data_IF_045400757507
#
_entry.id   IF_045400757507
#
_cell.length_a   1.000
_cell.length_b   1.000
_cell.length_c   1.000
_cell.angle_alpha   90.00
_cell.angle_beta   90.00
_cell.angle_gamma   90.00
#
_symmetry.space_group_name_H-M   'P 1'
#
loop_
_entity.id
_entity.type
_entity.pdbx_description
1 polymer ?
#
# COMPACT_ATOMS: atom_id res chain seq x y z
N UNK A 1 -22.15 -15.48 11.69
CA UNK A 1 -21.26 -15.21 12.64
C UNK A 1 -20.72 -13.50 12.73
N UNK A 2 -21.27 -13.14 13.59
CA UNK A 2 -20.65 -11.26 13.08
C UNK A 2 -18.85 -11.63 13.36
N UNK A 3 -18.51 -10.80 12.30
CA UNK A 3 -17.07 -10.57 12.12
C UNK A 3 -16.44 -9.27 12.09
N UNK A 4 -15.59 -8.85 12.32
CA UNK A 4 -15.11 -7.48 11.85
C UNK A 4 -13.69 -7.38 11.57
N UNK A 5 -13.59 -6.50 10.42
CA UNK A 5 -12.28 -6.88 9.61
C UNK A 5 -12.05 -4.95 10.06
N UNK A 6 -10.89 -4.93 10.49
CA UNK A 6 -10.24 -3.37 11.19
C UNK A 6 -9.18 -3.13 10.47
N UNK A 7 -8.34 -2.00 9.96
CA UNK A 7 -7.59 -1.42 10.09
C UNK A 7 -7.23 -0.07 11.19
N UNK A 8 -6.19 -0.53 11.59
CA UNK A 8 -5.95 0.97 12.75
C UNK A 8 -4.66 0.82 13.03
N UNK A 9 -4.14 2.02 13.41
CA UNK A 9 -3.05 2.35 14.04
C UNK A 9 -2.10 2.39 12.94
N UNK A 10 -2.96 3.03 11.90
CA UNK A 10 -2.15 3.29 10.61
C UNK A 10 -2.88 4.78 10.00
N UNK A 11 -2.20 5.04 8.93
CA UNK A 11 -3.45 6.13 7.83
C UNK A 11 -5.08 5.36 8.07
N UNK A 12 -5.62 6.22 7.87
CA UNK A 12 -7.10 5.57 7.13
C UNK A 12 -8.25 4.60 8.03
N UNK A 13 -8.02 4.66 9.33
CA UNK A 13 -8.66 3.90 10.13
C UNK A 13 -9.90 3.36 9.76
N UNK A 14 -10.20 1.93 9.13
CA UNK A 14 -11.26 1.35 8.64
C UNK A 14 -11.94 0.07 9.50
N UNK A 15 -13.32 0.11 9.70
CA UNK A 15 -14.04 -0.95 9.86
C UNK A 15 -15.00 -1.46 8.88
N UNK A 16 -14.92 -2.79 8.41
CA UNK A 16 -16.02 -3.31 7.88
C UNK A 16 -16.86 -4.57 9.36
N UNK A 17 -18.03 -4.50 8.98
CA UNK A 17 -18.97 -5.50 9.66
C UNK A 17 -19.45 -6.75 8.45
N UNK A 18 -19.09 -7.97 8.50
CA UNK A 18 -19.78 -9.14 8.17
C UNK A 18 -20.31 -9.93 8.89
N UNK A 19 -21.51 -10.68 8.43
CA UNK A 19 -22.27 -12.02 8.77
C UNK A 19 -21.72 -12.86 8.16
N UNK A 20 -20.88 -13.93 8.57
CA UNK A 20 -20.34 -15.28 8.09
C UNK A 20 -19.41 -14.57 6.75
N UNK A 21 -19.75 -14.57 5.30
CA UNK A 21 -18.96 -14.21 4.18
C UNK A 21 -19.98 -13.10 3.56
N UNK A 22 -21.04 -12.15 4.23
CA UNK A 22 -21.48 -11.74 3.66
C UNK A 22 -21.00 -9.99 4.54
N UNK A 23 -20.94 -8.92 3.69
CA UNK A 23 -20.49 -7.63 4.01
C UNK A 23 -21.68 -6.97 4.28
N UNK A 24 -21.68 -6.59 5.59
CA UNK A 24 -23.16 -5.69 5.85
C UNK A 24 -22.54 -4.62 5.75
N UNK A 25 -21.67 -3.71 6.18
CA UNK A 25 -21.58 -2.48 6.52
C UNK A 25 -19.70 -1.99 6.22
N UNK A 26 -19.32 -1.08 5.56
CA UNK A 26 -18.25 -0.72 6.10
C UNK A 26 -17.79 1.03 6.32
N UNK A 27 -16.82 1.30 6.91
CA UNK A 27 -16.56 2.38 6.81
C UNK A 27 -15.36 3.21 7.40
N UNK A 28 -14.90 4.61 7.28
CA UNK A 28 -13.85 5.06 7.18
C UNK A 28 -13.80 6.01 8.72
N UNK A 29 -12.99 5.94 9.55
CA UNK A 29 -12.75 6.31 10.94
C UNK A 29 -13.40 8.18 10.33
N UNK A 30 -12.35 8.87 9.65
CA UNK A 30 -12.82 9.85 9.07
C UNK A 30 -13.87 10.07 8.49
N UNK A 31 -15.38 9.97 8.21
CA UNK A 31 -16.20 10.25 7.79
C UNK A 31 -16.98 10.55 9.28
N UNK A 32 -16.71 10.40 10.10
CA UNK A 32 -17.12 10.41 11.59
C UNK A 32 -15.96 11.55 12.49
N UNK A 33 -15.09 11.44 12.26
CA UNK A 33 -13.74 12.35 13.08
C UNK A 33 -13.90 13.49 12.19
N UNK A 34 -13.80 13.45 10.78
CA UNK A 34 -13.43 14.45 9.88
C UNK A 34 -11.99 14.93 9.77
N UNK A 35 -10.92 14.04 10.53
CA UNK A 35 -9.97 14.11 10.19
C UNK A 35 -9.28 13.78 9.29
N UNK A 36 -8.51 13.90 8.03
CA UNK A 36 -7.82 13.18 7.32
C UNK A 36 -6.53 12.23 7.52
N UNK A 37 -6.62 11.03 6.87
CA UNK A 37 -5.43 9.74 7.60
C UNK A 37 -5.87 9.56 8.85
N UNK A 38 -6.76 9.90 9.29
CA UNK A 38 -6.99 9.52 11.02
C UNK A 38 -6.66 8.04 11.45
N UNK A 39 -5.50 7.91 11.89
CA UNK A 39 -5.10 6.39 12.31
C UNK A 39 -6.04 5.97 13.35
N UNK A 40 -6.91 6.36 13.87
CA UNK A 40 -7.32 5.80 15.16
C UNK A 40 -9.26 5.73 14.85
N UNK A 41 -9.84 4.61 15.18
CA UNK A 41 -11.12 4.56 15.45
C UNK A 41 -11.69 5.54 16.01
N UNK A 42 -12.88 6.02 15.58
CA UNK A 42 -13.88 6.86 16.11
C UNK A 42 -14.90 6.20 17.46
N UNK A 43 -15.16 6.46 18.02
CA UNK A 43 -16.20 5.95 19.23
C UNK A 43 -17.58 5.97 18.73
N UNK A 44 -18.40 6.69 17.64
CA UNK A 44 -19.48 7.08 17.14
C UNK A 44 -19.35 5.79 16.19
N UNK A 45 -18.01 5.58 15.70
CA UNK A 45 -18.12 4.78 14.49
C UNK A 45 -18.05 3.13 15.00
N UNK A 46 -17.57 3.05 16.18
CA UNK A 46 -17.79 1.82 16.83
C UNK A 46 -19.25 1.63 17.22
N UNK A 47 -19.49 2.36 18.09
CA UNK A 47 -20.62 2.69 18.65
C UNK A 47 -22.22 2.17 17.39
N UNK A 48 -22.14 2.82 16.08
CA UNK A 48 -22.68 2.15 15.04
C UNK A 48 -22.48 0.98 14.50
N UNK A 49 -21.51 0.45 14.64
CA UNK A 49 -21.56 -0.69 13.98
C UNK A 49 -21.98 -2.08 15.15
N UNK A 50 -22.19 -1.27 16.53
CA UNK A 50 -22.37 -2.59 17.39
C UNK A 50 -23.80 -2.17 18.16
N UNK A 51 -24.55 -1.42 17.33
CA UNK A 51 -25.84 -1.24 17.48
C UNK A 51 -26.58 -1.50 16.52
N UNK A 52 -25.65 -1.44 15.24
CA UNK A 52 -26.37 -2.12 14.11
C UNK A 52 -26.05 -3.54 13.81
N UNK A 53 -25.22 -4.08 14.40
CA UNK A 53 -25.12 -4.94 13.64
C UNK A 53 -24.36 -6.15 14.81
N UNK A 54 -24.45 -5.59 16.08
CA UNK A 54 -23.85 -6.47 17.46
C UNK A 54 -22.39 -6.29 17.66
N UNK A 55 -21.78 -7.03 19.10
CA UNK A 55 -20.40 -6.78 19.03
C UNK A 55 -19.72 -8.14 18.39
N UNK A 56 -18.46 -7.89 17.56
CA UNK A 56 -18.00 -9.07 17.11
C UNK A 56 -17.41 -10.35 17.95
N UNK A 57 -17.67 -11.25 17.12
CA UNK A 57 -17.59 -12.37 17.52
C UNK A 57 -16.31 -13.22 17.62
N UNK A 58 -15.41 -12.30 16.26
CA UNK A 58 -14.37 -12.37 15.94
C UNK A 58 -13.68 -11.10 15.40
N UNK A 59 -12.40 -10.69 15.11
CA UNK A 59 -11.99 -9.56 14.59
C UNK A 59 -11.09 -10.13 13.73
N UNK A 60 -10.49 -9.60 12.78
CA UNK A 60 -9.64 -9.92 11.39
C UNK A 60 -9.16 -8.57 11.07
N UNK A 61 -7.56 -8.63 11.60
CA UNK A 61 -6.86 -7.34 11.73
C UNK A 61 -5.87 -7.47 10.84
N UNK A 62 -5.98 -6.20 9.78
CA UNK A 62 -5.55 -6.10 8.70
C UNK A 62 -3.90 -7.03 8.50
N UNK A 63 -3.23 -6.94 9.55
CA UNK A 63 -1.53 -7.06 9.54
C UNK A 63 -0.94 -7.64 10.72
N UNK A 64 0.21 -8.42 10.35
CA UNK A 64 1.11 -9.14 11.62
C UNK A 64 1.84 -8.54 12.29
N UNK A 65 1.28 -8.39 13.78
CA UNK A 65 2.09 -6.72 14.49
C UNK A 65 3.43 -7.10 14.78
N UNK A 66 3.52 -8.56 14.95
CA UNK A 66 4.94 -9.05 15.16
C UNK A 66 6.34 -8.66 14.48
N UNK A 67 5.84 -9.23 13.02
CA UNK A 67 6.83 -8.43 11.68
C UNK A 67 7.16 -7.59 11.65
N UNK A 68 5.62 -6.27 11.44
CA UNK A 68 5.52 -5.17 11.86
C UNK A 68 6.99 -4.38 12.65
N UNK A 69 6.46 -4.94 13.67
CA UNK A 69 7.87 -4.98 15.26
C UNK A 69 9.33 -5.19 14.52
N UNK A 70 9.26 -6.29 13.88
CA UNK A 70 10.69 -6.92 13.36
C UNK A 70 11.17 -5.84 12.58
N UNK A 71 10.58 -5.41 11.60
CA UNK A 71 10.55 -4.52 10.74
C UNK A 71 11.27 -3.06 11.38
N UNK A 72 10.22 -2.94 12.20
CA UNK A 72 10.81 -1.34 12.96
C UNK A 72 11.84 -1.39 13.97
N UNK A 73 12.14 -2.89 14.41
CA UNK A 73 13.63 -2.80 14.73
C UNK A 73 14.85 -2.48 14.07
N UNK A 74 14.10 -4.02 12.83
CA UNK A 74 15.70 -3.76 11.31
C UNK A 74 15.88 -2.52 11.09
N UNK A 75 14.88 -1.43 11.00
CA UNK A 75 15.51 0.24 10.47
C UNK A 75 15.63 0.97 11.55
N UNK A 76 15.89 0.38 13.01
CA UNK A 76 16.64 1.06 13.66
C UNK A 76 15.82 2.32 14.42
N UNK A 77 13.87 1.84 14.30
CA UNK A 77 13.13 3.04 14.89
C UNK A 77 12.90 2.04 16.23
N UNK A 78 13.50 1.52 16.68
CA UNK A 78 13.46 0.74 18.35
C UNK A 78 12.80 -0.40 18.30
N UNK A 79 13.17 -1.12 19.60
CA UNK A 79 11.85 -2.60 19.48
C UNK A 79 10.93 -2.69 20.93
N UNK A 80 10.40 -1.77 21.38
CA UNK A 80 8.97 -1.71 22.00
C UNK A 80 8.33 -0.79 21.42
N UNK A 81 7.26 -0.86 20.38
CA UNK A 81 6.26 0.04 19.81
C UNK A 81 4.92 -0.71 20.86
N UNK A 82 3.95 0.02 21.91
CA UNK A 82 3.18 -0.42 22.92
C UNK A 82 2.05 -0.05 21.65
N UNK A 83 2.06 0.60 20.59
CA UNK A 83 0.93 0.46 19.13
C UNK A 83 0.86 -0.42 18.77
N UNK A 84 1.67 -1.71 18.39
CA UNK A 84 1.65 -2.84 18.19
C UNK A 84 1.23 -4.06 18.97
N UNK A 85 0.58 -3.41 19.89
CA UNK A 85 -0.43 -4.27 21.01
C UNK A 85 -1.37 -4.25 20.51
N UNK A 86 -1.84 -4.80 19.57
CA UNK A 86 -3.38 -4.69 19.04
C UNK A 86 -4.68 -4.94 20.24
N UNK A 87 -4.17 -6.36 20.81
CA UNK A 87 -4.83 -6.53 21.66
C UNK A 87 -5.42 -5.54 22.86
N UNK A 88 -4.15 -4.18 23.44
CA UNK A 88 -4.42 -3.35 24.35
C UNK A 88 -5.26 -2.10 23.75
N UNK A 89 -4.82 -2.34 22.50
CA UNK A 89 -5.39 -1.72 21.51
C UNK A 89 -6.89 -1.68 21.51
N UNK A 90 -6.99 -2.76 21.07
CA UNK A 90 -8.84 -2.83 20.71
C UNK A 90 -9.29 -3.02 21.98
N UNK A 91 -8.58 -3.37 23.05
CA UNK A 91 -9.69 -3.22 24.54
C UNK A 91 -9.81 -1.75 25.05
N UNK A 92 -9.46 -0.69 24.75
CA UNK A 92 -9.87 0.48 24.71
C UNK A 92 -11.45 0.83 23.82
N UNK A 93 -11.87 -0.15 23.17
CA UNK A 93 -13.23 -0.13 22.66
C UNK A 93 -13.68 -1.16 23.19
N UNK A 94 -13.76 -2.01 24.10
CA UNK A 94 -14.27 -2.98 24.81
C UNK A 94 -14.29 -3.78 23.87
N UNK A 95 -13.34 -4.33 23.13
CA UNK A 95 -13.11 -5.29 21.70
C UNK A 95 -12.13 -6.30 22.08
N UNK A 96 -12.89 -7.47 23.09
CA UNK A 96 -12.13 -8.78 23.77
C UNK A 96 -12.17 -9.96 23.07
N UNK A 97 -12.86 -10.29 22.21
CA UNK A 97 -13.09 -11.51 20.80
C UNK A 97 -11.58 -11.72 20.53
N UNK A 98 -11.67 -13.38 20.09
CA UNK A 98 -10.96 -13.60 19.53
C UNK A 98 -10.10 -12.87 18.14
N UNK A 99 -9.17 -12.51 18.01
CA UNK A 99 -8.03 -11.64 17.23
C UNK A 99 -7.54 -12.32 16.10
N UNK A 100 -7.44 -12.52 14.68
CA UNK A 100 -7.27 -13.42 13.61
C UNK A 100 -6.19 -12.28 12.65
N UNK A 101 -4.80 -12.38 12.64
CA UNK A 101 -3.76 -11.47 11.60
C UNK A 101 -3.91 -11.91 10.71
N UNK A 102 -3.79 -11.14 9.23
CA UNK A 102 -3.51 -11.39 8.21
C UNK A 102 -2.54 -10.86 7.87
N UNK A 103 -2.46 -11.22 6.49
CA UNK A 103 -1.04 -10.92 5.98
C UNK A 103 -1.64 -9.41 4.89
N UNK A 104 0.02 -8.41 5.40
CA UNK A 104 -0.39 -6.75 5.11
C UNK A 104 -0.94 -6.50 3.24
N UNK A 105 0.08 -7.86 2.79
CA UNK A 105 -0.32 -7.51 0.86
C UNK A 105 -1.55 -8.49 1.12
N UNK A 106 -1.93 -9.92 1.27
CA UNK A 106 -2.74 -10.12 1.74
C UNK A 106 -4.12 -9.65 1.87
N UNK A 107 -4.48 -8.70 2.46
CA UNK A 107 -5.38 -7.67 2.75
C UNK A 107 -5.84 -6.89 1.41
N UNK A 108 -4.63 -6.57 0.93
CA UNK A 108 -5.19 -5.83 -0.15
C UNK A 108 -5.30 -6.91 -1.20
N UNK A 109 -4.87 -7.50 -1.61
CA UNK A 109 -5.06 -8.70 -2.54
C UNK A 109 -6.62 -9.03 -2.54
N UNK A 110 -6.89 -9.47 -0.79
CA UNK A 110 -8.52 -10.19 -1.15
C UNK A 110 -9.32 -9.00 -1.46
N UNK A 111 -8.82 -7.60 -1.34
CA UNK A 111 -9.92 -6.44 -1.41
C UNK A 111 -9.53 -6.77 -2.96
N UNK A 112 -8.94 -6.42 -3.52
CA UNK A 112 -8.73 -6.46 -4.86
C UNK A 112 -9.66 -7.31 -5.66
N UNK A 113 -9.37 -8.60 -5.29
CA UNK A 113 -9.94 -9.66 -5.88
C UNK A 113 -11.31 -10.18 -6.05
N UNK A 114 -12.01 -9.65 -4.42
CA UNK A 114 -13.06 -10.75 -3.88
C UNK A 114 -14.46 -9.34 -3.90
N UNK A 115 -13.72 -7.62 -4.46
CA UNK A 115 -14.59 -6.51 -4.75
C UNK A 115 -15.33 -6.33 -6.44
N UNK A 116 -14.22 -7.13 -7.03
CA UNK A 116 -14.53 -6.91 -8.82
C UNK A 116 -15.24 -8.12 -9.09
N UNK A 117 -15.39 -8.15 -10.40
CA UNK A 117 -16.90 -9.23 -10.86
C UNK A 117 -15.88 -10.86 -11.41
N UNK A 118 -14.85 -10.67 -11.86
CA UNK A 118 -14.28 -12.05 -12.58
C UNK A 118 -13.09 -12.89 -11.39
N UNK A 119 -13.76 -13.75 -12.06
CA UNK A 119 -12.94 -15.29 -11.27
C UNK A 119 -11.75 -15.53 -11.40
N UNK A 120 -11.35 -14.97 -12.58
CA UNK A 120 -9.72 -15.28 -13.36
C UNK A 120 -9.26 -13.96 -13.18
N UNK A 121 -8.05 -13.50 -12.53
CA UNK A 121 -7.75 -12.16 -12.33
C UNK A 121 -6.35 -12.30 -11.65
N UNK A 122 -5.45 -11.29 -12.06
CA UNK A 122 -4.23 -11.15 -11.84
C UNK A 122 -4.40 -9.89 -11.39
N UNK A 123 -3.96 -10.27 -9.37
CA UNK A 123 -4.02 -9.19 -8.53
C UNK A 123 -2.41 -8.09 -8.60
N UNK A 124 -2.47 -7.30 -8.38
CA UNK A 124 -0.50 -6.71 -8.30
C UNK A 124 -1.31 -5.83 -7.27
N UNK A 125 -0.44 -5.72 -5.82
CA UNK A 125 -0.09 -4.93 -4.55
C UNK A 125 0.77 -4.25 -4.70
N UNK A 126 1.07 -2.95 -4.79
CA UNK A 126 1.54 -1.71 -4.68
C UNK A 126 1.78 -1.11 -3.37
N UNK A 127 2.73 -1.53 -2.66
CA UNK A 127 2.81 -0.61 -1.38
C UNK A 127 3.58 0.00 -0.95
N UNK A 128 4.09 1.42 -0.74
CA UNK A 128 5.49 1.76 0.69
C UNK A 128 6.11 0.56 0.89
N UNK A 129 5.37 -0.01 1.96
CA UNK A 129 6.26 -1.08 3.28
C UNK A 129 4.77 -1.34 3.62
N UNK A 130 4.29 -2.65 3.63
CA UNK A 130 3.65 -3.44 4.48
C UNK A 130 3.99 -4.70 4.87
N UNK A 131 4.69 -4.55 6.05
CA UNK A 131 5.52 -5.38 6.93
C UNK A 131 6.72 -5.15 6.45
N UNK A 132 7.29 -6.30 5.46
CA UNK A 132 8.20 -6.36 4.79
C UNK A 132 8.12 -6.45 3.36
N UNK A 133 7.05 -6.73 2.76
CA UNK A 133 6.46 -6.83 0.92
C UNK A 133 6.07 -5.44 0.87
N UNK A 134 6.96 -5.13 -0.27
CA UNK A 134 6.83 -3.60 -1.13
C UNK A 134 5.71 -4.02 -2.45
N UNK A 135 5.75 -4.92 -3.00
CA UNK A 135 5.13 -5.84 -4.44
C UNK A 135 5.05 -6.92 -3.96
N UNK A 136 3.16 -7.51 -4.31
CA UNK A 136 3.14 -8.81 -4.23
C UNK A 136 2.00 -8.98 -6.27
N UNK A 137 2.09 -10.07 -6.41
CA UNK A 137 1.59 -10.43 -7.33
C UNK A 137 1.03 -11.48 -7.43
N UNK A 138 -0.58 -11.61 -7.14
CA UNK A 138 -1.15 -13.45 -7.15
C UNK A 138 -2.30 -13.33 -7.97
N UNK A 139 -2.68 -14.92 -8.00
CA UNK A 139 -3.52 -15.10 -8.90
C UNK A 139 -4.89 -15.40 -8.21
N UNK A 140 -5.98 -14.56 -8.39
CA UNK A 140 -6.63 -14.89 -7.81
C UNK A 140 -7.57 -15.70 -9.03
N UNK A 141 -8.30 -17.15 -8.53
CA UNK A 141 -8.93 -17.86 -9.87
C UNK A 141 -9.76 -19.07 -8.79
N UNK A 142 -11.06 -19.12 -8.99
CA UNK A 142 -12.38 -20.25 -7.95
C UNK A 142 -11.86 -19.61 -6.39
N UNK A 143 -12.51 -18.80 -6.74
CA UNK A 143 -12.27 -18.07 -5.37
C UNK A 143 -11.16 -18.53 -4.18
N UNK A 144 -10.19 -18.42 -4.81
CA UNK A 144 -8.79 -18.37 -4.28
C UNK A 144 -7.51 -17.40 -4.46
N UNK A 145 -7.00 -17.05 -4.00
CA UNK A 145 -5.79 -16.62 -3.82
C UNK A 145 -4.82 -17.33 -3.65
N UNK A 146 -3.64 -16.97 -4.53
CA UNK A 146 -2.49 -17.85 -4.89
C UNK A 146 -1.40 -16.64 -5.16
N UNK A 147 -0.27 -16.24 -3.74
CA UNK A 147 0.71 -15.60 -4.34
C UNK A 147 1.55 -16.21 -5.27
N UNK A 148 2.02 -15.17 -6.28
CA UNK A 148 3.08 -16.00 -7.09
C UNK A 148 4.24 -15.34 -7.58
N UNK A 149 4.18 -13.88 -6.88
CA UNK A 149 5.63 -13.25 -7.04
C UNK A 149 5.72 -12.56 -5.39
N UNK A 150 7.00 -12.10 -5.15
CA UNK A 150 6.85 -11.20 -3.79
C UNK A 150 8.22 -10.40 -4.48
N UNK A 151 8.74 -8.89 -3.90
CA UNK A 151 9.29 -8.31 -3.76
C UNK A 151 9.26 -7.41 -1.48
N UNK A 152 10.30 -7.24 -1.84
CA UNK A 152 10.59 -6.38 -0.35
C UNK A 152 11.35 -5.47 -0.13
N UNK A 153 11.18 -4.77 0.92
CA UNK A 153 11.72 -3.82 1.19
C UNK A 153 13.80 -3.67 1.17
N UNK A 154 14.63 -2.87 0.72
CA UNK A 154 14.15 -1.46 0.65
C UNK A 154 13.64 -1.14 -1.23
N UNK A 155 13.12 -2.37 -1.85
CA UNK A 155 12.80 -1.87 -3.01
C UNK A 155 11.31 -1.68 -3.26
N UNK A 156 10.82 -0.39 -3.38
CA UNK A 156 9.43 0.05 -3.63
C UNK A 156 9.64 1.06 -4.18
N UNK A 157 8.43 0.89 -5.22
CA UNK A 157 7.98 1.70 -6.17
C UNK A 157 7.19 2.84 -5.56
N UNK A 158 6.52 2.72 -3.72
CA UNK A 158 5.76 3.34 -3.38
C UNK A 158 6.31 4.33 -2.86
N UNK A 159 7.99 3.89 -2.01
CA UNK A 159 8.92 4.96 -1.31
C UNK A 159 9.27 5.32 -2.85
N UNK A 160 9.72 5.19 -4.04
CA UNK A 160 10.67 6.05 -4.56
C UNK A 160 9.65 7.41 -5.40
N UNK A 161 8.32 6.84 -5.65
CA UNK A 161 7.56 7.95 -5.74
C UNK A 161 7.09 9.35 -4.39
N UNK A 162 6.79 9.03 -3.42
CA UNK A 162 6.80 9.29 -2.22
C UNK A 162 8.27 10.54 -1.93
N UNK A 163 9.43 9.47 -2.36
CA UNK A 163 10.54 10.72 -2.19
C UNK A 163 10.72 11.80 -3.19
N UNK A 164 10.30 11.18 -4.41
CA UNK A 164 10.15 12.12 -5.79
C UNK A 164 9.48 13.46 -5.48
N UNK A 165 8.41 12.92 -4.50
CA UNK A 165 7.07 13.92 -3.91
C UNK A 165 8.10 15.04 -2.98
N UNK A 166 8.95 14.54 -1.84
CA UNK A 166 10.02 15.35 -1.21
C UNK A 166 10.33 16.17 -1.61
N UNK A 167 11.16 15.23 -3.01
CA UNK A 167 12.38 16.10 -3.74
C UNK A 167 11.60 17.44 -4.39
N UNK A 168 10.48 17.53 -4.88
CA UNK A 168 9.72 18.71 -5.54
C UNK A 168 9.67 19.56 -4.27
N UNK A 169 9.39 19.40 -3.04
CA UNK A 169 9.04 20.13 -1.82
C UNK A 169 7.72 19.77 -1.65
N UNK A 170 6.82 18.66 -2.23
CA UNK A 170 5.58 18.44 -1.59
C UNK A 170 5.62 17.23 -0.42
N UNK A 171 4.69 17.29 0.30
CA UNK A 171 4.73 16.21 1.52
C UNK A 171 4.19 15.03 0.91
N UNK A 172 5.02 14.07 1.53
CA UNK A 172 4.93 12.70 1.64
C UNK A 172 3.64 12.71 1.64
N UNK A 173 2.93 11.33 1.39
CA UNK A 173 1.68 10.70 1.77
C UNK A 173 0.82 11.56 1.92
N UNK A 174 0.68 12.36 0.89
CA UNK A 174 -0.50 14.04 1.26
C UNK A 174 -0.63 14.36 -0.44
N UNK A 175 0.91 14.58 -0.67
CA UNK A 175 0.66 15.24 -2.06
C UNK A 175 1.04 14.68 -2.96
N UNK A 176 0.96 13.28 -3.16
CA UNK A 176 1.92 12.26 -4.28
C UNK A 176 0.30 12.70 -5.83
N UNK A 177 -0.90 12.94 -5.36
CA UNK A 177 -1.51 13.50 -6.83
C UNK A 177 -1.01 14.93 -7.52
N UNK A 178 -0.65 15.36 -6.63
CA UNK A 178 -0.25 16.54 -7.35
C UNK A 178 1.30 16.40 -8.38
N UNK A 179 1.83 15.22 -7.83
CA UNK A 179 2.77 14.63 -8.78
C UNK A 179 2.33 14.28 -10.27
N UNK A 180 1.26 13.35 -9.65
CA UNK A 180 0.74 13.65 -11.47
C UNK A 180 -0.02 14.25 -12.45
N UNK A 181 -0.25 15.52 -11.60
CA UNK A 181 -0.90 16.82 -12.24
C UNK A 181 0.56 17.78 -12.77
N UNK A 182 1.34 17.45 -11.75
CA UNK A 182 2.20 18.44 -12.53
C UNK A 182 3.21 17.42 -13.62
N UNK A 183 3.29 16.15 -13.41
CA UNK A 183 3.99 15.47 -14.85
C UNK A 183 3.26 15.91 -16.10
N UNK A 184 1.87 16.39 -16.24
CA UNK A 184 1.00 17.29 -17.48
C UNK A 184 1.77 18.10 -17.86
N UNK A 185 2.54 18.89 -16.98
CA UNK A 185 3.14 20.43 -17.59
C UNK A 185 4.64 20.08 -17.93
N UNK A 186 5.22 18.75 -17.86
CA UNK A 186 6.98 18.57 -17.68
C UNK A 186 7.32 17.80 -18.90
N UNK A 187 8.19 17.29 -19.38
CA UNK A 187 9.24 16.60 -19.92
C UNK A 187 9.73 15.57 -19.50
N UNK A 188 8.89 14.46 -19.47
CA UNK A 188 9.48 13.42 -19.42
C UNK A 188 10.76 12.62 -19.94
N UNK A 189 11.17 12.50 -21.03
CA UNK A 189 12.25 12.35 -22.10
C UNK A 189 13.69 13.22 -21.52
N UNK A 190 13.40 14.17 -20.82
CA UNK A 190 14.72 14.98 -20.23
C UNK A 190 15.10 14.31 -19.09
N UNK A 191 14.54 13.75 -18.12
CA UNK A 191 15.10 13.12 -16.59
C UNK A 191 14.60 11.50 -16.56
N UNK A 192 14.08 10.98 -17.21
CA UNK A 192 13.91 9.84 -17.39
C UNK A 192 14.95 8.82 -17.25
N UNK A 193 15.57 8.75 -18.49
CA UNK A 193 16.99 8.08 -18.86
C UNK A 193 17.89 7.90 -17.72
N UNK A 194 17.99 9.27 -17.09
CA UNK A 194 19.29 9.46 -15.88
C UNK A 194 18.17 9.11 -14.52
N UNK A 195 17.26 9.26 -14.44
CA UNK A 195 16.27 8.57 -13.65
C UNK A 195 16.20 7.08 -13.62
N UNK A 196 16.50 6.48 -14.65
CA UNK A 196 16.61 5.04 -14.40
C UNK A 196 17.76 4.26 -13.97
N UNK A 197 18.52 5.03 -14.97
CA UNK A 197 20.40 4.98 -14.65
C UNK A 197 21.23 4.83 -13.00
N UNK A 198 20.34 5.96 -12.45
CA UNK A 198 21.18 6.79 -11.40
C UNK A 198 20.16 5.67 -10.06
N UNK A 199 19.00 5.98 -10.08
CA UNK A 199 17.66 5.47 -9.29
C UNK A 199 17.30 4.15 -8.98
N UNK A 200 16.81 3.70 -10.48
CA UNK A 200 16.13 2.28 -10.30
C UNK A 200 16.25 1.72 -11.61
N UNK A 201 16.62 0.29 -11.27
CA UNK A 201 17.02 -0.56 -12.21
C UNK A 201 15.96 -1.71 -12.17
N UNK A 202 15.01 -1.35 -13.69
CA UNK A 202 13.91 -2.43 -14.35
C UNK A 202 15.01 -3.40 -15.02
N UNK A 203 15.33 -4.49 -14.86
CA UNK A 203 15.90 -5.77 -15.70
C UNK A 203 15.08 -5.97 -16.89
N UNK A 204 15.35 -5.77 -17.99
CA UNK A 204 15.08 -5.59 -19.28
C UNK A 204 15.25 -6.52 -19.96
N UNK A 205 16.27 -7.37 -18.99
CA UNK A 205 17.10 -8.14 -20.36
C UNK A 205 16.66 -9.64 -20.25
N UNK A 206 15.80 -10.23 -19.34
CA UNK A 206 15.28 -11.65 -18.74
C UNK A 206 14.09 -11.89 -18.88
N UNK A 207 12.98 -11.25 -19.37
CA UNK A 207 11.79 -11.66 -19.35
C UNK A 207 10.97 -11.81 -18.28
N UNK A 208 11.81 -11.14 -17.33
CA UNK A 208 11.50 -11.38 -16.12
C UNK A 208 11.46 -9.53 -15.22
N UNK A 209 10.09 -8.90 -15.32
CA UNK A 209 10.26 -7.95 -14.91
C UNK A 209 9.97 -7.48 -13.28
N UNK A 210 10.26 -8.73 -12.59
CA UNK A 210 9.89 -9.15 -11.58
C UNK A 210 11.21 -8.56 -10.53
N UNK A 211 12.00 -8.06 -11.28
CA UNK A 211 13.19 -7.17 -10.41
C UNK A 211 12.70 -5.65 -10.15
N UNK A 212 12.08 -4.89 -9.77
CA UNK A 212 12.29 -3.47 -9.96
C UNK A 212 13.20 -3.41 -8.69
N UNK A 213 14.53 -3.27 -8.98
CA UNK A 213 15.65 -2.67 -8.06
C UNK A 213 15.80 -1.09 -7.82
N UNK A 214 15.71 -0.94 -6.91
CA UNK A 214 15.91 0.69 -6.03
C UNK A 214 17.35 0.62 -5.78
N UNK A 215 18.65 1.70 -6.60
CA UNK A 215 19.73 1.81 -6.10
C UNK A 215 20.11 2.41 -5.13
N UNK A 216 18.89 2.86 -4.13
CA UNK A 216 19.35 3.65 -3.33
C UNK A 216 17.72 3.28 -2.37
N UNK A 217 18.31 3.02 -0.90
CA UNK A 217 16.87 3.53 0.12
C UNK A 217 16.20 4.70 0.56
N UNK A 218 15.11 4.84 -0.24
CA UNK A 218 14.60 6.19 -0.33
C UNK A 218 13.42 5.95 0.73
N UNK A 219 13.49 5.25 1.54
CA UNK A 219 12.42 5.70 2.85
C UNK A 219 12.85 6.75 3.65
N UNK A 220 14.29 7.04 3.52
CA UNK A 220 14.66 8.53 3.86
C UNK A 220 14.56 9.63 2.70
N UNK A 221 13.98 9.55 2.11
CA UNK A 221 13.56 11.06 1.06
C UNK A 221 15.17 10.77 -0.29
N UNK A 222 14.88 11.45 -0.81
CA UNK A 222 16.39 11.31 -2.26
C UNK A 222 16.48 13.27 -2.31
N UNK A 223 16.41 14.15 -1.63
CA UNK A 223 16.56 15.25 -1.55
C UNK A 223 17.90 15.84 -2.31
N UNK A 224 19.30 14.75 -2.25
CA UNK A 224 20.49 14.83 -2.48
C UNK A 224 20.83 14.43 -4.06
N UNK A 225 19.45 14.03 -4.59
CA UNK A 225 19.95 13.74 -6.08
C UNK A 225 19.40 15.03 -6.80
N UNK A 226 20.18 15.48 -7.48
CA UNK A 226 20.01 16.61 -8.58
C UNK A 226 19.55 18.06 -7.72
N UNK A 227 20.00 18.38 -6.63
CA UNK A 227 20.19 19.54 -6.17
C UNK A 227 19.91 20.77 -6.41
N UNK A 228 20.85 20.70 -7.54
CA UNK A 228 21.09 21.99 -8.70
C UNK A 228 19.36 21.85 -9.45
N UNK A 229 18.80 21.06 -9.80
CA UNK A 229 17.47 21.50 -10.27
C UNK A 229 16.39 21.75 -9.40
N UNK A 230 16.54 23.22 -9.69
CA UNK A 230 15.54 23.88 -8.35
C UNK A 230 14.11 24.69 -9.10
N UNK A 231 14.67 25.17 -10.46
CA UNK A 231 13.70 25.51 -10.92
C UNK A 231 12.01 24.95 -11.08
N UNK A 232 11.22 25.36 -11.41
CA UNK A 232 9.53 25.46 -11.38
C UNK A 232 9.74 24.40 -12.23
N UNK A 233 10.15 24.75 -13.39
CA UNK A 233 10.01 23.87 -14.81
C UNK A 233 10.62 22.27 -14.58
N UNK A 234 11.85 22.47 -13.64
CA UNK A 234 12.50 21.27 -13.00
C UNK A 234 11.61 20.51 -12.08
N UNK A 235 10.74 20.94 -11.39
CA UNK A 235 9.88 20.45 -10.37
C UNK A 235 8.78 19.53 -11.74
N UNK A 236 8.29 20.36 -12.40
CA UNK A 236 7.77 19.71 -13.07
C UNK A 236 8.09 18.25 -13.81
N UNK A 237 9.46 18.45 -14.77
CA UNK A 237 10.00 17.89 -15.46
C UNK A 237 10.21 16.86 -15.00
N UNK A 238 10.90 16.38 -13.13
CA UNK A 238 10.92 15.43 -12.24
C UNK A 238 9.55 14.59 -12.10
N UNK A 239 8.69 15.35 -11.64
CA UNK A 239 7.00 15.03 -12.00
C UNK A 239 6.94 14.03 -13.28
N UNK A 240 7.06 14.67 -14.54
CA UNK A 240 6.75 14.12 -15.66
C UNK A 240 7.53 12.43 -15.85
N UNK A 241 9.04 12.42 -15.51
CA UNK A 241 9.98 11.63 -15.08
C UNK A 241 9.61 10.39 -14.49
N UNK A 242 9.13 11.12 -13.19
CA UNK A 242 8.91 9.54 -11.91
C UNK A 242 7.29 9.27 -12.18
N UNK A 243 6.50 10.04 -12.72
CA UNK A 243 5.53 9.41 -13.18
C UNK A 243 5.39 8.46 -14.30
N UNK A 244 6.32 8.97 -15.28
CA UNK A 244 6.69 8.09 -16.47
C UNK A 244 7.27 6.96 -16.00
N UNK A 245 8.06 6.73 -15.30
CA UNK A 245 9.14 5.54 -14.76
C UNK A 245 7.64 4.60 -14.01
N UNK A 246 7.28 5.09 -13.05
CA UNK A 246 5.78 4.50 -12.17
C UNK A 246 4.93 3.78 -13.30
N UNK A 247 4.62 4.80 -14.62
CA UNK A 247 3.39 4.06 -15.19
C UNK A 247 4.22 2.65 -16.01
N UNK A 248 5.51 3.12 -16.55
CA UNK A 248 6.21 2.05 -17.16
C UNK A 248 6.28 0.70 -16.36
N UNK A 249 6.74 0.76 -15.15
CA UNK A 249 6.71 -0.23 -13.84
C UNK A 249 5.37 -1.28 -13.84
N UNK A 250 4.56 -0.13 -13.62
CA UNK A 250 3.88 -1.05 -13.36
C UNK A 250 2.52 -1.54 -14.88
N UNK A 251 3.27 -1.16 -16.07
CA UNK A 251 2.88 -1.76 -17.11
C UNK A 251 3.67 -3.29 -17.57
N UNK A 252 5.21 -2.86 -17.56
CA UNK A 252 5.69 -3.92 -17.47
C UNK A 252 4.90 -5.78 -16.13
N UNK A 253 5.09 -5.43 -15.07
CA UNK A 253 4.36 -5.83 -14.39
C UNK A 253 3.08 -6.24 -14.87
N UNK A 254 1.97 -5.27 -14.94
CA UNK A 254 1.05 -6.18 -15.67
C UNK A 254 0.70 -7.20 -16.91
N UNK A 255 1.56 -6.78 -17.71
CA UNK A 255 1.79 -7.64 -18.40
C UNK A 255 2.70 -8.58 -18.49
N UNK A 256 3.33 -8.77 -17.32
CA UNK A 256 4.08 -10.39 -16.83
C UNK A 256 3.07 -11.23 -16.11
N UNK A 257 2.32 -10.44 -15.47
CA UNK A 257 1.66 -10.57 -14.22
C UNK A 257 0.15 -11.67 -15.35
N UNK A 258 -0.07 -11.17 -16.11
CA UNK A 258 -1.66 -12.02 -17.45
C UNK A 258 -1.18 -13.06 -17.66
N UNK A 259 0.11 -12.47 -18.79
CA UNK A 259 1.04 -13.85 -18.75
C UNK A 259 1.23 -15.16 -17.68
N UNK A 260 1.54 -14.82 -16.51
CA UNK A 260 1.97 -15.79 -15.39
C UNK A 260 0.60 -16.21 -15.00
N UNK A 261 -0.68 -15.74 -15.19
CA UNK A 261 -1.83 -16.40 -14.32
C UNK A 261 -2.85 -16.78 -15.32
N UNK A 262 -2.71 -16.61 -16.75
CA UNK A 262 -3.57 -16.28 -18.11
C UNK A 262 -4.60 -15.88 -18.03
N UNK A 263 -4.13 -14.83 -16.99
CA UNK A 263 -5.91 -14.00 -16.64
C UNK A 263 -6.43 -12.84 -18.02
N UNK A 264 -7.48 -12.54 -18.30
CA UNK A 264 -7.69 -11.51 -18.86
C UNK A 264 -8.02 -10.23 -18.02
N UNK A 265 -8.06 -10.16 -16.81
CA UNK A 265 -8.24 -9.03 -15.84
C UNK A 265 -6.97 -8.54 -15.23
N UNK A 266 -7.24 -7.36 -14.58
CA UNK A 266 -6.25 -7.29 -13.68
C UNK A 266 -6.73 -6.60 -12.44
N UNK A 267 -6.33 -6.32 -11.45
CA UNK A 267 -6.90 -5.75 -10.17
C UNK A 267 -5.95 -5.06 -9.21
N UNK A 268 -5.88 -3.63 -9.54
CA UNK A 268 -4.94 -2.97 -8.43
C UNK A 268 -5.31 -2.55 -7.09
#
# INVERSE_FOLDING_TARGET
>A
MINWGMVGNSHDASLAVFDNDQLLWASLSKDFSKIDNDPNFNSTQIEVARQSFGPPQKVTWYERPFLKTLRQWRAGQGWLYKENDIRAYLKRWDITCKIEYTQHHLSHAAYAYYTQPHDNCAVICLDSIGEFETLTVWHGKNNKLKKIHSQGYPHSLGLFYSAMTQRMGLVAQRDEYLVAQWAKKGKAKRLAPTMMRELIDVDHNRGNPQKIKMRHNFHRGCNWWRPELSSQQDMYDIAAATQHIFEYCVSVLSIWAKVQTDAKHIAL
#
